data_IF_924432680399
#
_entry.id   IF_924432680399
#
_cell.length_a   1.000
_cell.length_b   1.000
_cell.length_c   1.000
_cell.angle_alpha   90.00
_cell.angle_beta   90.00
_cell.angle_gamma   90.00
#
_symmetry.space_group_name_H-M   'P 1'
#
loop_
_entity.id
_entity.type
_entity.pdbx_description
1 polymer ?
#
# COMPACT_ATOMS: atom_id res chain seq x y z
N UNK A 1 4.31 -9.37 6.53
CA UNK A 1 5.52 -8.80 6.79
C UNK A 1 6.74 -9.53 7.70
N UNK A 2 7.57 -9.14 7.26
CA UNK A 2 8.81 -9.61 8.07
C UNK A 2 8.87 -8.81 9.07
N UNK A 3 8.93 -9.48 10.63
CA UNK A 3 9.84 -9.09 11.63
C UNK A 3 10.71 -9.62 12.24
N UNK A 4 12.09 -8.89 12.12
CA UNK A 4 13.78 -9.37 12.63
C UNK A 4 13.75 -9.08 14.37
N UNK A 5 13.54 -9.49 14.98
CA UNK A 5 13.55 -9.55 16.46
C UNK A 5 15.04 -8.68 17.11
N UNK A 6 15.76 -9.08 16.38
CA UNK A 6 17.37 -8.38 16.38
C UNK A 6 17.67 -6.80 16.20
N UNK A 7 16.29 -6.37 15.25
CA UNK A 7 16.29 -4.80 15.36
C UNK A 7 15.16 -4.68 15.81
N UNK A 8 14.51 -5.42 16.75
CA UNK A 8 12.68 -5.07 17.11
C UNK A 8 13.27 -4.12 18.41
N UNK A 9 13.87 -4.36 19.66
CA UNK A 9 14.21 -3.17 20.48
C UNK A 9 14.14 -2.07 20.33
N UNK A 10 15.81 -1.84 19.18
CA UNK A 10 16.56 -0.59 18.75
C UNK A 10 14.88 -0.21 17.74
N UNK A 11 14.14 -0.85 17.86
CA UNK A 11 12.78 0.38 17.04
C UNK A 11 11.62 0.63 17.69
N UNK A 12 11.92 0.54 18.91
CA UNK A 12 10.32 0.63 20.47
C UNK A 12 11.01 1.31 20.70
N UNK A 13 12.85 2.10 20.73
CA UNK A 13 12.74 3.32 21.25
C UNK A 13 12.91 4.35 20.10
N UNK A 14 12.62 3.77 19.02
CA UNK A 14 12.51 5.10 17.82
C UNK A 14 10.95 5.50 17.82
N UNK A 15 10.89 6.60 17.01
CA UNK A 15 9.91 7.42 16.86
C UNK A 15 8.55 7.66 16.47
N UNK A 16 7.64 7.63 17.39
CA UNK A 16 5.96 7.20 17.37
C UNK A 16 5.76 6.56 15.77
N UNK A 17 6.50 7.45 14.88
CA UNK A 17 5.91 6.95 13.35
C UNK A 17 6.55 5.76 12.80
N UNK A 18 7.46 5.33 13.53
CA UNK A 18 8.08 3.74 13.06
C UNK A 18 7.31 2.52 13.73
N UNK A 19 6.52 3.24 15.36
CA UNK A 19 5.88 2.32 15.94
C UNK A 19 4.36 2.30 14.93
N UNK A 20 4.10 3.49 14.33
CA UNK A 20 2.53 3.71 13.78
C UNK A 20 2.87 2.31 12.02
N UNK A 21 3.96 2.77 11.51
CA UNK A 21 4.46 2.21 10.21
C UNK A 21 4.30 0.23 10.66
N UNK A 22 4.88 0.16 11.71
CA UNK A 22 5.03 -1.36 12.46
C UNK A 22 3.39 -1.91 12.47
N UNK A 23 2.19 -1.21 12.81
CA UNK A 23 0.98 -1.53 13.56
C UNK A 23 0.30 -1.41 12.04
N UNK A 24 0.37 -0.50 11.09
CA UNK A 24 -0.33 -0.60 9.45
C UNK A 24 0.27 -1.36 9.10
N UNK A 25 1.48 -2.37 8.80
CA UNK A 25 2.03 -3.55 8.14
C UNK A 25 1.50 -4.34 8.85
N UNK A 26 1.29 -4.48 10.72
CA UNK A 26 0.51 -6.01 11.26
C UNK A 26 -1.11 -5.98 10.38
N UNK A 27 -1.63 -4.71 10.38
CA UNK A 27 -3.08 -4.85 10.47
C UNK A 27 -3.25 -5.64 8.88
N UNK A 28 -2.16 -4.64 7.87
CA UNK A 28 -2.74 -5.18 6.65
C UNK A 28 -1.92 -6.36 6.37
N UNK A 29 -1.80 -7.39 6.90
CA UNK A 29 0.11 -8.30 6.76
C UNK A 29 -1.18 -9.89 6.71
N UNK A 30 -1.56 -10.42 5.26
CA UNK A 30 -2.19 -11.43 5.31
C UNK A 30 -0.92 -12.83 5.78
N UNK A 31 -0.02 -12.69 6.37
CA UNK A 31 1.04 -13.74 7.01
C UNK A 31 1.84 -12.69 7.43
N UNK A 32 2.11 -12.83 8.99
CA UNK A 32 3.40 -12.23 9.97
C UNK A 32 4.64 -13.53 9.89
N UNK A 33 6.17 -13.13 9.10
CA UNK A 33 6.79 -14.03 9.57
C UNK A 33 7.66 -13.34 11.00
N UNK A 34 8.09 -14.09 11.95
CA UNK A 34 8.83 -13.57 12.73
C UNK A 34 9.79 -14.50 12.79
N UNK A 35 11.00 -13.81 13.13
CA UNK A 35 12.35 -14.35 12.64
C UNK A 35 13.44 -14.01 14.38
N UNK A 36 13.57 -15.02 14.40
CA UNK A 36 14.21 -15.71 16.05
C UNK A 36 15.83 -15.38 16.11
N UNK A 37 16.49 -14.63 16.41
CA UNK A 37 18.08 -15.58 16.24
C UNK A 37 18.55 -16.61 17.27
N UNK A 38 18.88 -17.76 16.67
CA UNK A 38 19.18 -19.21 17.55
C UNK A 38 19.99 -19.23 18.34
N UNK A 39 20.88 -18.42 18.38
CA UNK A 39 22.00 -18.34 19.31
C UNK A 39 21.97 -17.79 20.07
N UNK A 40 20.67 -17.33 20.54
CA UNK A 40 20.49 -17.34 22.15
C UNK A 40 19.15 -17.69 22.64
N UNK A 41 18.68 -18.14 23.93
CA UNK A 41 17.48 -18.24 24.49
C UNK A 41 16.82 -16.89 23.66
N UNK A 42 15.43 -17.45 24.07
CA UNK A 42 14.66 -16.23 23.79
C UNK A 42 14.36 -15.13 24.99
N UNK A 43 14.71 -14.06 24.32
CA UNK A 43 14.74 -12.55 25.07
C UNK A 43 13.32 -12.73 25.87
N UNK A 44 13.25 -11.22 27.38
CA UNK A 44 11.65 -10.58 27.24
C UNK A 44 11.28 -9.68 25.48
N UNK A 45 12.15 -9.21 25.21
CA UNK A 45 11.86 -8.43 23.97
C UNK A 45 10.97 -9.72 23.20
N UNK A 46 11.03 -11.17 22.64
CA UNK A 46 11.24 -12.00 22.11
C UNK A 46 9.23 -12.33 22.60
N UNK A 47 9.21 -12.10 23.99
CA UNK A 47 7.55 -12.71 24.50
C UNK A 47 6.97 -11.12 24.23
N UNK A 48 7.71 -9.92 24.36
CA UNK A 48 6.48 -8.97 23.82
C UNK A 48 6.54 -8.77 22.75
N UNK A 49 7.14 -9.03 21.53
CA UNK A 49 6.88 -8.66 20.29
C UNK A 49 5.61 -10.13 20.10
N UNK A 50 6.09 -11.41 20.52
CA UNK A 50 5.20 -12.55 20.36
C UNK A 50 3.80 -12.46 21.22
N UNK A 51 3.48 -11.48 21.91
CA UNK A 51 2.26 -11.06 22.71
C UNK A 51 1.45 -9.28 22.03
N UNK A 52 2.33 -8.66 21.06
CA UNK A 52 2.17 -7.55 20.23
C UNK A 52 1.53 -8.41 18.61
N UNK A 53 2.18 -9.22 18.09
CA UNK A 53 1.47 -10.31 17.36
C UNK A 53 0.36 -10.86 17.58
N UNK A 54 0.30 -11.31 18.47
CA UNK A 54 -0.80 -12.52 18.97
C UNK A 54 -2.06 -11.64 18.67
N UNK A 55 -2.11 -10.06 18.89
CA UNK A 55 -3.50 -9.15 18.77
C UNK A 55 -4.14 -8.98 17.84
N UNK A 56 -3.36 -9.22 16.30
CA UNK A 56 -3.74 -8.60 15.16
C UNK A 56 -4.57 -10.23 14.23
N UNK A 57 -4.67 -11.18 15.21
CA UNK A 57 -5.28 -12.42 14.91
C UNK A 57 -5.16 -12.85 13.09
N UNK A 58 -3.82 -12.64 13.13
CA UNK A 58 -3.43 -13.08 11.25
C UNK A 58 -2.53 -14.30 11.88
N UNK A 59 -2.15 -15.21 11.01
CA UNK A 59 -1.37 -16.10 10.31
C UNK A 59 -0.21 -15.47 10.71
N UNK A 60 0.86 -16.55 11.80
CA UNK A 60 2.06 -16.41 12.33
C UNK A 60 2.94 -17.31 12.23
N UNK A 61 3.86 -17.47 11.59
CA UNK A 61 5.18 -18.43 10.94
C UNK A 61 6.16 -17.62 11.78
N UNK A 62 6.75 -18.60 12.89
CA UNK A 62 7.56 -18.42 13.14
C UNK A 62 8.73 -19.36 13.26
N UNK A 63 9.96 -18.90 12.87
CA UNK A 63 11.33 -19.05 11.82
C UNK A 63 12.36 -18.39 12.92
N UNK A 64 13.62 -19.33 13.14
CA UNK A 64 14.58 -19.58 13.89
C UNK A 64 15.88 -19.78 13.51
N UNK A 65 16.67 -18.65 13.38
CA UNK A 65 17.80 -18.48 12.47
C UNK A 65 19.09 -18.87 12.67
N UNK A 66 19.89 -19.54 12.43
CA UNK A 66 21.67 -19.26 12.70
C UNK A 66 21.78 -20.81 14.11
N UNK A 67 20.66 -21.72 12.89
CA UNK A 67 20.95 -22.94 13.63
C UNK A 67 21.95 -24.15 13.43
N UNK A 68 23.21 -22.96 13.14
CA UNK A 68 24.64 -23.40 12.85
C UNK A 68 25.43 -24.85 13.66
N UNK A 69 24.98 -24.64 14.95
CA UNK A 69 25.83 -24.80 16.23
C UNK A 69 25.26 -26.07 17.15
N UNK A 70 25.23 -26.76 17.95
CA UNK A 70 25.12 -27.91 19.03
C UNK A 70 24.25 -26.89 19.80
N UNK A 71 24.29 -26.21 20.71
CA UNK A 71 23.91 -24.92 21.62
C UNK A 71 23.09 -23.82 20.68
N UNK A 72 23.21 -23.47 19.73
CA UNK A 72 21.86 -23.04 18.79
C UNK A 72 20.35 -24.08 18.52
N UNK A 73 21.24 -25.03 18.58
CA UNK A 73 19.90 -26.37 18.38
C UNK A 73 19.45 -26.68 19.62
N UNK A 74 20.05 -26.52 20.73
CA UNK A 74 19.56 -26.38 22.25
C UNK A 74 18.45 -25.49 22.72
N UNK A 75 19.25 -24.37 22.16
CA UNK A 75 18.22 -23.06 22.69
C UNK A 75 16.75 -23.33 21.74
N UNK A 76 16.46 -23.73 20.58
CA UNK A 76 15.61 -24.00 19.83
C UNK A 76 14.29 -24.71 20.73
N UNK A 77 14.55 -25.60 21.25
CA UNK A 77 14.03 -26.08 22.54
C UNK A 77 13.15 -24.62 22.91
N UNK A 78 13.52 -23.50 23.53
CA UNK A 78 12.91 -22.98 24.54
C UNK A 78 11.98 -21.85 23.67
N UNK A 79 12.44 -22.02 22.11
CA UNK A 79 11.08 -20.86 21.42
C UNK A 79 10.35 -21.76 21.27
N UNK A 80 9.79 -23.00 21.55
CA UNK A 80 8.64 -23.69 20.92
C UNK A 80 7.67 -23.17 21.82
N UNK A 81 7.80 -22.72 22.66
CA UNK A 81 6.47 -22.18 23.80
C UNK A 81 5.86 -21.38 23.24
N UNK A 82 5.99 -20.77 22.09
CA UNK A 82 5.46 -19.68 21.52
C UNK A 82 4.83 -20.34 20.18
N UNK A 83 5.39 -21.53 19.60
CA UNK A 83 4.54 -22.02 19.03
C UNK A 83 5.26 -23.34 17.84
N UNK A 84 4.72 -23.73 16.78
CA UNK A 84 5.39 -24.44 16.00
C UNK A 84 6.72 -23.76 15.39
N UNK A 85 7.97 -23.87 15.17
CA UNK A 85 8.92 -23.01 14.91
C UNK A 85 9.53 -23.36 13.35
N UNK A 86 10.02 -23.19 12.45
CA UNK A 86 10.90 -23.59 11.71
C UNK A 86 12.20 -23.31 11.54
N UNK A 87 12.94 -24.22 12.31
CA UNK A 87 14.72 -23.78 12.16
C UNK A 87 15.40 -23.50 11.25
N UNK A 88 16.06 -23.00 10.74
CA UNK A 88 16.58 -22.53 9.55
C UNK A 88 18.31 -21.84 9.74
N UNK A 89 18.98 -22.23 8.90
CA UNK A 89 20.50 -21.71 8.93
C UNK A 89 20.34 -21.54 7.19
N UNK A 90 20.81 -19.49 7.06
CA UNK A 90 20.55 -19.09 5.77
C UNK A 90 22.20 -19.85 5.58
N UNK A 91 23.37 -19.01 6.39
CA UNK A 91 24.46 -19.93 5.94
C UNK A 91 24.77 -20.79 5.50
N UNK A 92 24.00 -21.90 5.60
CA UNK A 92 24.23 -23.28 5.07
C UNK A 92 23.30 -23.61 4.80
N UNK A 93 22.38 -22.65 4.36
CA UNK A 93 21.11 -22.96 3.44
C UNK A 93 19.89 -24.83 3.98
N UNK A 94 20.20 -24.58 5.13
CA UNK A 94 19.29 -25.51 5.74
C UNK A 94 18.38 -25.32 6.51
N UNK A 95 16.86 -26.14 5.58
CA UNK A 95 15.84 -26.08 5.83
C UNK A 95 14.96 -24.57 5.32
N UNK A 96 15.60 -24.27 4.40
CA UNK A 96 14.99 -22.61 3.55
C UNK A 96 13.62 -23.90 2.94
N UNK A 97 14.02 -24.71 1.86
CA UNK A 97 12.86 -25.37 1.25
C UNK A 97 12.03 -25.62 2.07
N UNK A 98 12.01 -26.17 3.27
CA UNK A 98 10.55 -26.11 4.40
C UNK A 98 10.03 -24.85 4.40
N UNK A 99 10.93 -23.86 4.53
CA UNK A 99 10.29 -22.26 4.86
C UNK A 99 9.80 -21.89 3.68
N UNK A 100 9.81 -22.15 2.42
CA UNK A 100 9.35 -22.17 1.16
C UNK A 100 7.90 -22.30 1.27
N UNK A 101 7.69 -23.97 1.40
CA UNK A 101 7.03 -25.12 0.93
C UNK A 101 5.72 -24.69 2.15
N UNK A 102 5.72 -24.23 3.31
CA UNK A 102 5.19 -23.55 4.43
C UNK A 102 4.74 -22.37 3.94
N UNK A 103 5.35 -21.46 3.52
CA UNK A 103 5.12 -19.98 3.01
C UNK A 103 4.02 -20.21 1.58
N UNK A 104 4.38 -21.18 0.56
CA UNK A 104 3.68 -21.66 -0.38
C UNK A 104 1.92 -22.41 0.08
N UNK A 105 1.88 -23.27 0.94
CA UNK A 105 1.09 -23.84 2.07
C UNK A 105 0.01 -22.60 2.45
N UNK A 106 0.53 -21.29 2.76
CA UNK A 106 -0.32 -20.16 3.32
C UNK A 106 -0.64 -19.13 1.80
N UNK A 107 -0.17 -19.38 0.90
CA UNK A 107 -0.56 -18.51 -0.42
C UNK A 107 -1.27 -19.30 -1.22
N UNK A 108 -2.09 -21.21 -1.10
CA UNK A 108 -2.52 -21.64 -1.42
C UNK A 108 -3.66 -21.72 -0.60
N UNK A 109 -4.52 -20.38 -0.78
CA UNK A 109 -5.79 -20.26 -0.56
C UNK A 109 -5.77 -18.88 -1.15
N UNK A 110 -5.71 -18.33 -2.32
CA UNK A 110 -5.87 -17.30 -2.96
C UNK A 110 -7.73 -17.34 -2.95
N UNK A 111 -8.58 -17.62 -2.00
CA UNK A 111 -9.39 -16.75 -2.34
C UNK A 111 -9.73 -15.39 -2.11
N UNK A 112 -9.75 -14.95 -3.46
CA UNK A 112 -9.23 -13.41 -3.52
C UNK A 112 -9.91 -13.08 -2.29
N UNK A 113 -9.49 -12.72 -0.99
CA UNK A 113 -10.22 -12.33 0.27
C UNK A 113 -11.12 -10.95 -0.49
N UNK A 114 -11.97 -11.00 0.06
CA UNK A 114 -12.97 -9.79 -0.69
C UNK A 114 -12.06 -9.00 0.36
N UNK A 115 -11.84 -7.71 -0.13
CA UNK A 115 -11.23 -6.88 0.49
C UNK A 115 -12.00 -6.09 1.47
N UNK A 116 -11.42 -6.39 2.78
CA UNK A 116 -11.81 -6.25 3.76
C UNK A 116 -12.20 -4.84 4.23
N UNK A 117 -11.16 -3.77 3.23
CA UNK A 117 -11.41 -2.58 3.12
C UNK A 117 -11.60 -1.98 1.36
N UNK A 118 -12.73 -0.60 1.32
CA UNK A 118 -12.64 -0.02 0.42
C UNK A 118 -10.66 0.59 -0.30
N UNK A 119 -11.03 -0.02 -1.52
CA UNK A 119 -10.03 0.54 -2.33
C UNK A 119 -9.61 1.97 -2.76
N UNK A 120 -8.88 2.70 -2.02
CA UNK A 120 -8.91 4.02 -1.49
C UNK A 120 -8.14 4.49 -2.46
N UNK A 121 -8.76 5.75 -3.81
CA UNK A 121 -8.24 5.94 -5.02
C UNK A 121 -8.14 7.70 -4.67
N UNK A 122 -6.80 7.98 -5.01
CA UNK A 122 -6.80 9.56 -5.15
C UNK A 122 -6.75 10.22 -6.97
N UNK A 123 -7.45 11.01 -6.99
CA UNK A 123 -7.50 11.90 -8.32
C UNK A 123 -6.60 13.08 -8.23
N UNK A 124 -5.48 12.86 -8.87
CA UNK A 124 -4.59 14.02 -8.87
C UNK A 124 -3.85 14.47 -10.44
N UNK A 125 -2.69 15.89 -10.00
CA UNK A 125 -3.12 16.67 -11.31
C UNK A 125 -3.08 17.93 -10.94
N UNK A 126 -1.84 18.87 -12.21
CA UNK A 126 -2.31 20.10 -11.97
C UNK A 126 -3.88 20.93 -12.23
N UNK A 127 -3.86 22.03 -11.88
CA UNK A 127 -5.33 23.00 -12.04
C UNK A 127 -5.43 22.67 -13.54
N UNK A 128 -6.91 22.52 -13.19
CA UNK A 128 -7.26 22.90 -14.86
C UNK A 128 -7.45 21.74 -15.86
N UNK A 129 -6.82 20.64 -15.37
CA UNK A 129 -6.20 19.14 -16.42
C UNK A 129 -7.69 18.67 -16.46
N UNK A 130 -9.01 18.94 -15.94
CA UNK A 130 -10.32 18.01 -15.93
C UNK A 130 -10.38 17.04 -14.66
N UNK A 131 -9.74 17.20 -13.83
CA UNK A 131 -10.16 16.44 -12.41
C UNK A 131 -11.37 15.96 -11.90
N UNK A 132 -11.82 17.07 -11.85
CA UNK A 132 -13.22 17.26 -11.19
C UNK A 132 -14.57 16.34 -12.58
N UNK A 133 -14.14 17.06 -13.82
CA UNK A 133 -14.54 16.28 -14.68
C UNK A 133 -14.85 14.82 -14.69
N UNK A 134 -13.85 13.93 -14.73
CA UNK A 134 -12.97 12.85 -14.52
C UNK A 134 -14.02 12.01 -13.28
N UNK A 135 -13.78 12.53 -11.98
CA UNK A 135 -14.65 11.81 -10.88
C UNK A 135 -16.37 11.96 -11.51
N UNK A 136 -16.93 13.23 -11.32
CA UNK A 136 -17.91 13.35 -11.78
C UNK A 136 -18.62 12.49 -12.91
N UNK A 137 -17.59 12.62 -13.93
CA UNK A 137 -17.64 10.85 -15.04
C UNK A 137 -18.02 9.45 -14.38
N UNK A 138 -16.73 9.61 -13.53
CA UNK A 138 -17.00 8.02 -12.84
C UNK A 138 -17.95 8.27 -11.64
N UNK A 139 -18.43 8.65 -11.61
CA UNK A 139 -19.47 8.73 -10.16
C UNK A 139 -20.94 8.68 -10.78
N UNK A 140 -20.85 9.40 -11.75
CA UNK A 140 -22.41 9.17 -12.97
C UNK A 140 -22.60 8.33 -13.56
N UNK A 141 -21.90 7.30 -13.79
CA UNK A 141 -22.12 5.76 -14.90
C UNK A 141 -23.14 4.73 -13.97
N UNK A 142 -23.96 4.60 -14.84
CA UNK A 142 -24.98 3.48 -14.65
C UNK A 142 -24.68 2.34 -13.57
N UNK A 143 -23.04 2.14 -13.88
CA UNK A 143 -22.63 0.77 -13.00
C UNK A 143 -21.89 1.26 -12.02
N UNK A 144 -22.16 2.60 -11.40
CA UNK A 144 -21.69 3.17 -10.06
C UNK A 144 -22.69 3.42 -9.44
N UNK A 145 -22.76 2.64 -8.36
CA UNK A 145 -23.86 2.89 -7.07
C UNK A 145 -23.25 3.87 -6.00
N UNK A 146 -23.42 4.95 -5.59
CA UNK A 146 -22.79 5.91 -4.54
C UNK A 146 -23.34 5.93 -3.50
N UNK A 147 -22.65 5.08 -2.00
CA UNK A 147 -23.01 5.30 -0.91
C UNK A 147 -23.48 6.07 -0.17
N UNK A 148 -24.93 6.84 0.14
CA UNK A 148 -25.77 7.76 0.52
C UNK A 148 -25.21 7.71 2.18
N UNK A 149 -24.58 7.17 2.97
CA UNK A 149 -24.43 7.09 4.00
C UNK A 149 -22.90 6.90 4.68
N UNK A 150 -22.10 8.35 5.17
CA UNK A 150 -20.78 8.88 5.34
C UNK A 150 -20.84 7.65 6.70
N UNK A 151 -19.90 6.68 6.11
CA UNK A 151 -19.41 6.03 7.30
C UNK A 151 -18.47 6.50 8.23
N UNK A 152 -18.55 6.07 9.49
CA UNK A 152 -18.23 6.26 10.52
C UNK A 152 -16.41 7.10 10.76
N UNK A 153 -16.21 8.18 10.91
CA UNK A 153 -15.01 8.86 11.30
C UNK A 153 -14.03 8.94 11.07
N UNK A 154 -13.41 9.26 9.91
CA UNK A 154 -13.39 10.84 10.19
C UNK A 154 -12.89 11.61 8.65
N UNK A 155 -13.19 12.66 8.30
CA UNK A 155 -12.95 13.31 7.28
C UNK A 155 -14.24 12.84 5.89
N UNK A 156 -15.31 14.40 5.95
CA UNK A 156 -16.24 14.84 4.92
C UNK A 156 -15.77 14.60 4.11
N UNK A 157 -14.79 14.78 3.38
CA UNK A 157 -14.31 15.30 2.42
C UNK A 157 -14.47 13.69 1.46
N UNK A 158 -14.21 12.54 1.69
CA UNK A 158 -14.18 11.52 0.62
C UNK A 158 -15.25 10.50 -0.29
N UNK A 159 -16.02 10.15 -1.36
CA UNK A 159 -16.83 9.95 -1.23
C UNK A 159 -16.63 8.17 -1.51
N UNK A 160 -17.67 7.15 -0.85
CA UNK A 160 -18.26 6.02 -1.36
C UNK A 160 -18.64 5.38 -2.63
N UNK A 161 -18.39 4.41 -3.27
CA UNK A 161 -18.90 4.01 -4.24
C UNK A 161 -18.36 2.23 -4.89
N UNK A 162 -19.55 1.68 -5.33
CA UNK A 162 -19.07 0.32 -5.48
C UNK A 162 -18.95 0.42 -7.50
N UNK A 163 -18.09 -0.50 -7.64
CA UNK A 163 -18.47 -1.03 -9.33
C UNK A 163 -17.93 -2.44 -9.44
N UNK A 164 -18.81 -2.92 -10.31
CA UNK A 164 -18.74 -4.25 -10.42
C UNK A 164 -18.92 -5.02 -9.37
N UNK A 165 -19.66 -4.65 -7.76
CA UNK A 165 -19.94 -5.12 -7.02
C UNK A 165 -18.60 -5.35 -5.60
N UNK A 166 -17.55 -4.04 -6.03
CA UNK A 166 -16.68 -4.00 -5.43
C UNK A 166 -16.39 -2.81 -5.02
N UNK A 167 -16.28 -2.47 -3.40
CA UNK A 167 -16.22 -0.92 -2.79
C UNK A 167 -14.86 -0.27 -2.82
N UNK A 168 -15.20 1.01 -3.26
CA UNK A 168 -14.52 1.42 -3.74
C UNK A 168 -14.48 3.45 -3.00
N UNK A 169 -13.31 3.82 -2.37
CA UNK A 169 -13.61 4.87 -1.57
C UNK A 169 -12.34 6.07 -2.49
N UNK A 170 -12.86 7.05 -2.95
CA UNK A 170 -12.33 8.12 -4.03
C UNK A 170 -12.06 9.32 -2.98
N UNK A 171 -10.56 9.27 -2.88
CA UNK A 171 -10.04 10.74 -1.70
C UNK A 171 -10.08 11.76 -2.18
N UNK A 172 -10.82 12.98 -1.49
CA UNK A 172 -10.65 14.51 -1.36
C UNK A 172 -11.21 14.94 -2.21
N UNK A 173 -12.61 14.47 -2.52
CA UNK A 173 -13.64 15.08 -3.67
C UNK A 173 -14.08 15.94 -3.14
N UNK A 174 -14.15 16.53 -1.87
CA UNK A 174 -14.83 17.96 -1.73
C UNK A 174 -13.77 19.36 -2.20
N UNK A 175 -12.56 18.89 -2.28
CA UNK A 175 -11.82 19.79 -3.25
C UNK A 175 -11.99 20.11 -4.15
N UNK A 176 -12.29 19.03 -4.80
CA UNK A 176 -12.61 18.63 -6.36
C UNK A 176 -14.23 18.94 -6.63
N UNK A 177 -15.22 18.72 -6.12
CA UNK A 177 -16.34 19.39 -5.90
C UNK A 177 -17.00 20.90 -6.25
N UNK A 178 -15.86 21.34 -5.17
CA UNK A 178 -16.02 23.21 -4.50
C UNK A 178 -14.92 23.91 -5.75
N UNK A 179 -14.10 23.22 -6.31
CA UNK A 179 -13.42 23.80 -7.39
C UNK A 179 -14.38 24.17 -8.51
N UNK A 180 -15.38 23.85 -9.09
CA UNK A 180 -16.23 24.61 -10.12
C UNK A 180 -16.54 25.87 -9.67
N UNK A 181 -16.56 26.43 -8.87
CA UNK A 181 -17.79 27.68 -8.31
C UNK A 181 -15.97 28.95 -7.69
N UNK A 182 -15.12 28.67 -7.25
CA UNK A 182 -13.86 29.55 -7.10
C UNK A 182 -12.71 30.15 -7.55
N UNK A 183 -12.65 30.32 -8.07
CA UNK A 183 -11.17 30.79 -8.72
C UNK A 183 -10.35 32.24 -8.12
N UNK A 184 -9.16 31.94 -7.33
CA UNK A 184 -7.81 32.92 -7.48
C UNK A 184 -7.29 32.39 -6.44
N UNK A 185 -7.06 31.68 -5.34
CA UNK A 185 -6.06 31.55 -4.12
C UNK A 185 -5.35 30.17 -3.80
N UNK A 186 -5.83 29.23 -4.77
CA UNK A 186 -5.83 27.63 -3.94
C UNK A 186 -4.62 27.37 -4.63
N UNK A 187 -3.46 27.52 -5.04
CA UNK A 187 -2.39 27.20 -6.01
C UNK A 187 -1.39 26.52 -5.34
N UNK A 188 -0.92 26.67 -3.87
CA UNK A 188 -0.24 26.12 -2.93
C UNK A 188 -0.95 25.33 -1.87
N UNK A 189 -2.45 25.55 -1.87
CA UNK A 189 -3.25 24.48 -0.98
C UNK A 189 -3.42 23.09 -2.23
N UNK A 190 -3.37 23.43 -3.50
CA UNK A 190 -4.00 22.23 -4.30
C UNK A 190 -2.23 21.35 -4.43
N UNK A 191 -1.14 21.63 -4.55
CA UNK A 191 -0.21 20.82 -3.92
C UNK A 191 0.01 19.96 -2.81
N UNK A 192 -0.01 20.45 -1.87
CA UNK A 192 -0.57 19.80 -0.75
C UNK A 192 -1.25 19.22 -0.50
N UNK A 193 -2.38 19.26 -1.15
CA UNK A 193 -4.00 18.11 -0.92
C UNK A 193 -3.43 17.14 -1.85
N UNK A 194 -2.50 17.08 -2.97
CA UNK A 194 -2.20 16.14 -3.66
C UNK A 194 -1.15 15.03 -3.15
N UNK A 195 -0.49 15.68 -1.72
CA UNK A 195 0.05 14.66 -1.24
C UNK A 195 -0.32 14.29 -0.77
N UNK A 196 -1.01 15.03 0.42
CA UNK A 196 -1.86 14.38 1.53
C UNK A 196 -3.04 13.26 0.65
N UNK A 197 -3.79 13.21 -0.47
CA UNK A 197 -4.23 12.47 -1.14
C UNK A 197 -3.42 11.32 -1.80
N UNK A 198 -2.22 11.41 -2.17
CA UNK A 198 -1.35 10.39 -2.33
C UNK A 198 -1.49 9.39 -1.18
N UNK A 199 -0.52 9.70 -0.20
CA UNK A 199 -0.56 9.30 0.99
C UNK A 199 -1.46 8.55 1.76
N UNK A 200 -2.65 8.69 1.11
CA UNK A 200 -4.28 8.08 1.97
C UNK A 200 -4.36 7.14 0.69
N UNK A 201 -3.94 7.36 -0.58
CA UNK A 201 -4.50 6.30 -1.57
C UNK A 201 -3.57 4.80 -1.59
N UNK A 202 -4.80 4.13 -2.18
CA UNK A 202 -3.87 2.79 -2.72
C UNK A 202 -3.50 2.88 -4.09
N UNK A 203 -4.39 3.96 -5.11
CA UNK A 203 -4.23 3.63 -6.22
C UNK A 203 -4.68 5.40 -6.36
N UNK A 204 -3.05 5.81 -7.45
CA UNK A 204 -3.53 7.35 -8.00
C UNK A 204 -3.76 7.44 -9.49
N UNK A 205 -4.28 8.63 -9.72
CA UNK A 205 -4.82 8.57 -10.50
C UNK A 205 -4.39 10.02 -10.90
N UNK A 206 -2.96 10.16 -11.78
CA UNK A 206 -2.68 11.34 -12.29
C UNK A 206 -3.00 12.00 -13.54
N UNK A 207 -3.80 12.99 -13.54
CA UNK A 207 -4.18 13.29 -14.99
C UNK A 207 -3.08 14.45 -14.84
N UNK A 208 -3.03 14.23 -16.65
CA UNK A 208 -2.46 15.23 -17.57
C UNK A 208 -3.46 15.52 -18.56
N UNK A 209 -3.39 17.04 -18.60
CA UNK A 209 -3.70 17.60 -20.71
C UNK A 209 -3.16 17.25 -21.44
N UNK A 210 -3.81 16.44 -22.37
CA UNK A 210 -2.59 16.34 -23.53
C UNK A 210 -2.46 17.13 -24.27
N UNK A 211 -2.92 18.05 -24.11
CA UNK A 211 -2.62 19.28 -25.10
C UNK A 211 -1.59 20.09 -24.95
N UNK A 212 -0.80 20.44 -23.22
CA UNK A 212 0.10 20.67 -22.74
C UNK A 212 1.40 19.68 -22.58
N UNK A 213 0.67 18.49 -22.75
CA UNK A 213 1.58 17.53 -22.74
C UNK A 213 2.09 17.04 -20.81
N UNK A 214 3.44 16.46 -20.93
CA UNK A 214 3.96 16.08 -19.58
C UNK A 214 4.91 17.14 -19.28
N UNK A 215 4.27 18.15 -17.76
CA UNK A 215 5.11 19.23 -17.21
C UNK A 215 6.00 18.91 -16.01
N UNK A 216 6.97 19.62 -15.31
CA UNK A 216 7.86 19.63 -14.72
C UNK A 216 7.02 18.90 -12.99
N UNK A 217 5.72 19.52 -12.84
CA UNK A 217 5.00 19.29 -11.88
C UNK A 217 4.19 17.89 -12.23
N UNK A 218 3.84 17.17 -13.12
CA UNK A 218 3.39 16.24 -13.09
C UNK A 218 4.22 15.09 -13.15
N UNK A 219 5.66 15.70 -13.29
CA UNK A 219 6.92 14.41 -13.05
C UNK A 219 7.16 14.50 -11.44
N UNK A 220 6.77 15.46 -10.84
CA UNK A 220 6.99 15.52 -9.12
C UNK A 220 6.08 15.05 -8.50
N UNK A 221 4.61 14.97 -9.19
CA UNK A 221 3.79 13.99 -8.23
C UNK A 221 4.14 12.50 -9.31
N UNK A 222 4.26 12.86 -9.90
CA UNK A 222 4.72 10.86 -10.59
C UNK A 222 5.76 9.86 -9.51
N UNK A 223 6.99 10.88 -9.63
CA UNK A 223 7.90 10.69 -8.89
C UNK A 223 7.77 10.67 -7.59
N UNK A 224 7.09 11.19 -6.85
CA UNK A 224 6.38 11.35 -5.37
C UNK A 224 5.58 10.37 -5.18
N UNK A 225 4.29 9.48 -5.69
CA UNK A 225 3.50 8.12 -5.82
C UNK A 225 4.76 6.93 -6.35
N UNK A 226 5.94 6.92 -6.91
CA UNK A 226 6.79 5.83 -6.81
C UNK A 226 7.39 5.65 -5.60
N UNK A 227 7.50 6.61 -4.87
CA UNK A 227 8.87 6.91 -3.71
C UNK A 227 7.64 6.40 -2.57
N UNK A 228 6.46 6.17 -2.53
CA UNK A 228 5.88 5.60 -1.28
C UNK A 228 5.28 4.45 -2.33
N UNK A 229 5.46 3.99 -3.16
CA UNK A 229 5.28 2.29 -3.81
C UNK A 229 3.61 2.60 -3.97
N UNK A 230 3.25 3.40 -4.48
CA UNK A 230 2.13 3.38 -4.89
C UNK A 230 1.83 2.98 -6.12
N UNK A 231 0.17 2.10 -6.44
CA UNK A 231 -0.43 2.11 -8.06
C UNK A 231 -0.10 3.45 -8.83
N UNK A 232 0.35 3.65 -9.52
CA UNK A 232 0.12 4.93 -10.23
C UNK A 232 -0.26 5.04 -11.86
N UNK A 233 -1.27 5.13 -12.07
CA UNK A 233 -1.98 5.12 -13.51
C UNK A 233 -2.00 6.97 -13.86
N UNK A 234 -1.46 6.93 -15.57
CA UNK A 234 -1.39 8.18 -15.88
C UNK A 234 -2.68 8.39 -16.98
N UNK A 235 -3.19 9.33 -16.44
CA UNK A 235 -4.52 9.12 -17.77
C UNK A 235 -4.54 10.63 -18.37
N UNK A 236 -4.17 10.81 -19.80
CA UNK A 236 -3.88 12.06 -20.54
C UNK A 236 -5.44 12.53 -21.05
N UNK A 237 -5.94 13.59 -20.72
CA UNK A 237 -6.86 14.14 -20.83
C UNK A 237 -7.17 15.38 -22.03
N UNK A 238 -8.65 15.17 -22.13
CA UNK A 238 -8.52 16.24 -23.27
C UNK A 238 -7.86 15.99 -24.48
N UNK A 239 -8.10 15.03 -24.92
CA UNK A 239 -7.15 14.23 -26.04
C UNK A 239 -8.02 14.79 -27.43
N UNK A 240 -9.36 14.73 -27.09
CA UNK A 240 -10.38 15.54 -28.39
C UNK A 240 -9.66 16.79 -29.04
N UNK A 241 -9.17 17.22 -28.21
CA UNK A 241 -8.62 18.89 -28.55
C UNK A 241 -7.05 18.80 -29.15
N UNK A 242 -6.00 17.38 -29.18
CA UNK A 242 -5.09 17.36 -29.72
C UNK A 242 -5.04 17.37 -31.18
N UNK A 243 -4.89 18.42 -32.15
CA UNK A 243 -4.58 17.99 -33.37
C UNK A 243 -4.14 16.81 -33.48
N UNK A 244 -4.46 15.95 -34.26
CA UNK A 244 -3.71 14.77 -35.13
C UNK A 244 -3.44 15.27 -36.27
N UNK A 245 -2.00 15.40 -35.95
CA UNK A 245 -0.37 15.06 -36.91
C UNK A 245 -1.31 13.81 -37.39
N UNK A 246 -1.92 13.83 -38.82
CA UNK A 246 -1.38 12.78 -39.75
C UNK A 246 -0.37 12.31 -40.08
N UNK A 247 1.23 12.03 -39.61
CA UNK A 247 2.37 12.17 -40.16
C UNK A 247 2.80 10.10 -39.62
N UNK A 248 2.43 9.82 -40.94
CA UNK A 248 3.12 8.74 -41.83
C UNK A 248 3.64 7.49 -40.85
N UNK A 249 3.20 6.44 -40.75
CA UNK A 249 3.89 4.93 -40.88
C UNK A 249 4.27 4.74 -42.44
N UNK A 250 5.19 5.66 -43.37
CA UNK A 250 5.84 4.56 -44.03
C UNK A 250 7.02 5.57 -43.88
N UNK A 251 8.10 4.61 -43.70
CA UNK A 251 9.07 3.86 -44.46
C UNK A 251 10.00 3.90 -43.13
N UNK A 252 10.65 2.01 -42.80
CA UNK A 252 11.66 1.56 -43.18
C UNK A 252 11.23 0.46 -42.99
N UNK A 253 11.08 -0.27 -44.24
CA UNK A 253 11.54 -1.31 -45.05
C UNK A 253 11.76 -1.02 -46.72
N UNK A 254 13.54 -1.12 -46.66
CA UNK A 254 14.36 -1.80 -47.53
C UNK A 254 15.71 -1.20 -47.11
#
# INVERSE_FOLDING_TARGET
MFIDTGGFSKQMELSPYILNQISIGLERADIIIVLFDATQPPTQEDEELMEMVRKYNRPVLLVANKIDTKKSQENINEYYKFGEIIPISVTHKKNIDLLKEKLLSFAKEGERKKRTHAAKIAVVGRPNVGKSSIVNAILNEERVNVSPFPGTTTDSIDTEFKYKNELYLLIDTAGLRRKSKIKKDIEKISALRSILSINRADIVILIVDAKEGITAEDKKIASYTQKLNKCLIVVLNKWDTVEKKTETLQKTKK
#
